data_IF_508378141641
#
_entry.id   IF_508378141641
#
_cell.length_a   1.000
_cell.length_b   1.000
_cell.length_c   1.000
_cell.angle_alpha   90.00
_cell.angle_beta   90.00
_cell.angle_gamma   90.00
#
_symmetry.space_group_name_H-M   'P 1'
#
loop_
_entity.id
_entity.type
_entity.pdbx_description
1 polymer ?
#
# COMPACT_ATOMS: atom_id res chain seq x y z
N UNK A 1 58.16 -12.86 37.05
CA UNK A 1 57.72 -10.93 36.56
C UNK A 1 57.40 -11.37 35.06
N UNK A 2 56.36 -11.11 34.38
CA UNK A 2 56.09 -10.90 33.39
C UNK A 2 56.28 -9.99 32.78
N UNK A 3 57.50 -10.55 31.67
CA UNK A 3 58.32 -9.39 30.51
C UNK A 3 57.50 -8.68 29.89
N UNK A 4 57.49 -7.28 30.06
CA UNK A 4 56.40 -6.29 29.38
C UNK A 4 56.81 -5.84 28.26
N UNK A 5 55.42 -6.45 27.38
CA UNK A 5 55.77 -6.39 25.71
C UNK A 5 56.03 -4.56 25.11
N UNK A 6 56.87 -3.93 24.46
CA UNK A 6 57.07 -2.97 24.69
C UNK A 6 57.29 -3.02 22.93
N UNK A 7 56.78 -1.51 22.54
CA UNK A 7 56.88 -1.40 21.07
C UNK A 7 58.43 -0.52 20.70
N UNK A 8 58.61 -0.43 19.53
CA UNK A 8 59.85 0.28 18.98
C UNK A 8 59.89 1.36 19.50
N UNK A 9 59.06 2.07 19.94
CA UNK A 9 59.37 3.57 20.90
C UNK A 9 59.46 3.30 22.36
N UNK A 10 59.41 2.22 22.90
CA UNK A 10 59.27 1.70 24.35
C UNK A 10 58.71 1.89 25.38
N UNK A 11 57.54 1.98 24.32
CA UNK A 11 55.89 1.65 24.74
C UNK A 11 55.45 0.80 25.24
N UNK A 12 54.76 0.65 26.83
CA UNK A 12 54.12 -0.90 27.21
C UNK A 12 52.99 -1.08 26.20
N UNK A 13 53.43 -2.41 26.28
CA UNK A 13 52.09 -3.18 25.26
C UNK A 13 50.71 -3.65 26.23
N UNK A 14 49.74 -3.81 25.99
CA UNK A 14 48.91 -4.39 26.69
C UNK A 14 48.78 -5.60 26.70
N UNK A 15 48.18 -6.42 27.22
CA UNK A 15 47.64 -7.96 26.72
C UNK A 15 46.23 -7.75 25.22
N UNK A 16 46.89 -9.05 24.29
CA UNK A 16 46.22 -8.63 23.05
C UNK A 16 47.09 -7.49 21.54
N UNK A 17 47.43 -6.69 22.64
CA UNK A 17 47.94 -5.62 21.82
C UNK A 17 49.40 -6.23 21.27
N UNK A 18 49.94 -5.94 19.93
CA UNK A 18 51.04 -6.41 19.08
C UNK A 18 52.00 -5.18 18.47
N UNK A 19 53.29 -5.18 18.46
CA UNK A 19 53.58 -3.95 17.21
C UNK A 19 54.16 -5.21 16.29
N UNK A 20 53.87 -4.87 14.77
CA UNK A 20 53.91 -5.87 13.83
C UNK A 20 55.30 -5.45 13.06
N UNK A 21 55.88 -6.42 12.36
CA UNK A 21 56.82 -5.88 11.33
C UNK A 21 56.79 -4.59 10.42
N UNK A 22 55.47 -5.08 9.74
CA UNK A 22 54.63 -4.20 8.80
C UNK A 22 54.87 -2.61 9.03
N UNK A 23 54.87 -2.36 10.29
CA UNK A 23 54.98 -0.89 10.86
C UNK A 23 53.33 -0.65 11.39
N UNK A 24 52.76 -1.52 11.67
CA UNK A 24 51.18 -1.27 12.39
C UNK A 24 51.37 -1.89 13.56
N UNK A 25 50.07 -1.60 14.37
CA UNK A 25 49.56 -1.86 15.33
C UNK A 25 48.81 -2.90 15.13
N UNK A 26 48.45 -4.34 16.33
CA UNK A 26 47.20 -5.00 16.19
C UNK A 26 47.00 -5.32 17.65
N UNK A 27 45.53 -5.29 17.93
CA UNK A 27 44.90 -5.88 18.92
C UNK A 27 43.65 -7.38 18.59
N UNK A 28 44.90 -8.12 19.26
CA UNK A 28 43.37 -9.60 19.76
C UNK A 28 42.74 -9.66 20.39
N UNK A 29 41.25 -10.20 19.91
CA UNK A 29 40.55 -10.35 21.03
C UNK A 29 39.80 -11.94 20.63
N UNK A 30 38.94 -12.70 21.43
CA UNK A 30 37.86 -13.09 21.55
C UNK A 30 36.63 -12.50 21.36
N UNK A 31 35.88 -12.81 20.39
CA UNK A 31 34.14 -12.23 20.33
C UNK A 31 33.34 -13.61 21.33
N UNK A 32 32.88 -12.93 22.32
CA UNK A 32 32.72 -13.87 23.21
C UNK A 32 30.95 -14.90 23.10
N UNK A 33 30.45 -14.25 21.98
CA UNK A 33 29.11 -14.51 21.13
C UNK A 33 29.89 -15.60 20.29
N UNK A 34 30.59 -15.56 18.75
CA UNK A 34 30.86 -16.06 17.81
C UNK A 34 32.03 -17.17 18.39
N UNK A 35 32.62 -16.88 19.68
CA UNK A 35 33.89 -17.96 19.82
C UNK A 35 34.85 -16.97 18.82
N UNK A 36 35.03 -16.68 17.92
CA UNK A 36 36.29 -16.51 17.35
C UNK A 36 37.14 -15.67 17.76
N UNK A 37 38.67 -15.92 17.24
CA UNK A 37 39.55 -14.95 17.74
C UNK A 37 39.91 -13.71 16.56
N UNK A 38 39.40 -12.46 16.78
CA UNK A 38 39.45 -11.46 15.75
C UNK A 38 40.53 -10.74 16.11
N UNK A 39 41.30 -9.81 15.04
CA UNK A 39 41.99 -9.16 15.11
C UNK A 39 41.94 -7.67 14.53
N UNK A 40 42.51 -6.62 15.09
CA UNK A 40 42.30 -4.93 14.31
C UNK A 40 42.88 -4.43 14.50
N UNK A 41 43.46 -3.54 13.57
CA UNK A 41 44.91 -3.13 13.27
C UNK A 41 45.00 -1.67 12.96
N UNK A 42 45.77 -0.92 13.53
CA UNK A 42 45.85 0.68 12.82
C UNK A 42 47.58 0.95 13.18
N UNK A 43 47.21 2.38 12.58
CA UNK A 43 48.82 2.91 12.10
C UNK A 43 49.56 3.50 13.58
N UNK A 44 48.78 3.77 14.47
CA UNK A 44 49.74 3.94 15.67
C UNK A 44 48.66 3.59 16.94
N UNK A 45 49.25 3.98 17.82
CA UNK A 45 49.06 3.21 19.19
C UNK A 45 47.58 4.07 19.66
N UNK A 46 47.33 5.42 19.89
CA UNK A 46 46.23 6.54 20.29
C UNK A 46 45.05 5.29 19.29
N UNK A 47 45.66 5.40 18.20
CA UNK A 47 44.43 4.77 17.44
C UNK A 47 43.53 3.11 17.28
N UNK A 48 44.68 2.56 18.10
CA UNK A 48 44.38 1.09 18.38
C UNK A 48 43.73 1.15 19.59
N UNK A 49 44.00 2.18 20.88
CA UNK A 49 43.37 2.09 21.59
C UNK A 49 42.01 2.56 21.76
N UNK A 50 41.46 3.40 20.97
CA UNK A 50 40.31 4.24 20.75
C UNK A 50 39.43 3.05 19.83
N UNK A 51 39.89 2.00 19.20
CA UNK A 51 39.88 1.12 18.90
C UNK A 51 39.40 0.01 19.76
N UNK A 52 40.53 -0.32 20.75
CA UNK A 52 40.38 -1.06 21.93
C UNK A 52 38.89 -1.20 22.82
N UNK A 53 38.87 0.36 22.69
CA UNK A 53 37.96 0.77 23.80
C UNK A 53 36.74 0.74 23.12
N UNK A 54 36.03 0.89 21.49
CA UNK A 54 35.30 0.82 21.28
C UNK A 54 34.56 -0.86 21.26
N UNK A 55 35.58 -1.73 20.83
CA UNK A 55 35.28 -3.39 21.13
C UNK A 55 34.93 -3.56 22.37
N UNK A 56 35.80 -3.19 23.52
CA UNK A 56 35.89 -3.43 24.83
C UNK A 56 33.75 -3.05 24.94
N UNK A 57 33.95 -1.69 25.06
CA UNK A 57 31.92 -1.41 24.52
C UNK A 57 30.63 -2.40 24.54
N UNK A 58 31.31 -2.33 22.60
CA UNK A 58 30.64 -3.81 22.05
C UNK A 58 30.39 -5.07 22.44
N UNK A 59 31.53 -5.33 23.06
CA UNK A 59 31.59 -6.53 23.87
C UNK A 59 30.47 -6.30 24.80
N UNK A 60 30.90 -5.92 25.56
CA UNK A 60 30.03 -5.38 26.89
C UNK A 60 28.42 -5.10 26.82
N UNK A 61 27.93 -4.59 25.33
CA UNK A 61 27.00 -4.44 25.11
C UNK A 61 26.29 -5.04 24.20
N UNK A 62 26.80 -6.39 24.31
CA UNK A 62 26.69 -7.68 23.12
C UNK A 62 26.45 -7.40 21.47
N UNK A 63 27.44 -6.21 21.26
CA UNK A 63 27.36 -6.15 20.01
C UNK A 63 28.28 -7.09 19.47
N UNK A 64 28.17 -7.48 17.90
CA UNK A 64 28.43 -8.63 17.15
C UNK A 64 29.89 -7.37 16.49
N UNK A 65 31.28 -8.58 16.75
CA UNK A 65 32.15 -7.55 16.30
C UNK A 65 32.99 -8.15 15.07
N UNK A 66 32.23 -8.94 14.56
CA UNK A 66 32.69 -9.66 13.13
C UNK A 66 32.90 -8.73 12.18
N UNK A 67 33.93 -8.35 11.60
CA UNK A 67 34.36 -8.17 10.81
C UNK A 67 33.44 -8.30 9.20
N UNK A 68 33.21 -9.38 8.84
CA UNK A 68 32.15 -9.25 7.58
C UNK A 68 30.65 -8.69 8.45
N UNK A 69 30.23 -8.88 9.56
CA UNK A 69 28.47 -7.90 9.74
C UNK A 69 29.01 -6.51 9.91
N UNK A 70 30.40 -5.95 10.22
CA UNK A 70 30.67 -4.52 9.87
C UNK A 70 30.69 -3.89 8.25
N UNK A 71 30.31 -4.69 7.84
CA UNK A 71 30.06 -4.39 5.98
C UNK A 71 28.95 -5.00 5.63
N UNK A 72 28.00 -5.32 6.37
CA UNK A 72 26.70 -5.11 6.07
C UNK A 72 26.27 -3.98 5.48
N UNK A 73 25.43 -3.67 4.05
CA UNK A 73 24.88 -2.43 3.60
C UNK A 73 23.65 -2.46 4.05
N UNK A 74 22.53 -1.63 4.00
CA UNK A 74 21.21 -1.70 3.96
C UNK A 74 20.50 -2.46 3.51
N UNK A 75 20.99 -2.72 2.11
CA UNK A 75 20.38 -3.79 0.87
C UNK A 75 20.86 -4.90 1.09
N UNK A 76 21.93 -5.42 1.44
CA UNK A 76 22.12 -7.09 2.12
C UNK A 76 21.27 -7.05 3.26
N UNK A 77 20.96 -6.10 4.22
CA UNK A 77 20.14 -6.57 5.14
C UNK A 77 18.67 -6.45 4.89
N UNK A 78 18.76 -6.07 4.08
CA UNK A 78 16.56 -5.37 3.28
C UNK A 78 16.56 -7.24 2.92
N UNK A 79 17.48 -7.77 2.10
CA UNK A 79 17.64 -9.18 1.33
C UNK A 79 17.55 -10.22 2.47
N UNK A 80 18.08 -10.19 3.62
CA UNK A 80 17.84 -10.73 4.81
C UNK A 80 16.41 -10.40 5.72
N UNK A 81 16.27 -9.42 5.66
CA UNK A 81 14.67 -9.00 5.84
C UNK A 81 13.54 -9.56 5.12
N UNK A 82 13.55 -9.38 3.81
CA UNK A 82 12.52 -10.24 2.83
C UNK A 82 12.78 -11.56 2.69
N UNK A 83 14.05 -12.96 2.83
CA UNK A 83 14.20 -14.32 3.10
C UNK A 83 13.19 -14.47 4.37
N UNK A 84 13.00 -13.79 5.50
CA UNK A 84 12.63 -14.47 6.54
C UNK A 84 11.09 -13.98 6.77
N UNK A 85 10.17 -13.38 5.31
CA UNK A 85 8.95 -12.93 5.38
C UNK A 85 8.00 -13.57 4.58
N UNK A 86 6.82 -14.42 5.26
CA UNK A 86 6.28 -14.73 4.25
C UNK A 86 5.28 -13.29 4.00
N UNK A 87 5.21 -13.50 2.14
CA UNK A 87 4.23 -12.04 1.99
C UNK A 87 3.92 -12.72 0.83
N UNK A 88 2.36 -12.03 0.69
CA UNK A 88 1.78 -12.51 -0.88
C UNK A 88 2.46 -12.03 -1.75
N UNK A 89 2.58 -13.09 -2.84
CA UNK A 89 3.45 -12.24 -4.14
C UNK A 89 3.49 -11.31 -4.45
N UNK A 90 2.31 -10.77 -4.67
CA UNK A 90 2.22 -9.31 -5.24
C UNK A 90 2.68 -7.78 -4.16
N UNK A 91 2.65 -8.19 -2.89
CA UNK A 91 2.97 -7.75 -1.79
C UNK A 91 5.16 -7.68 -1.78
N UNK A 92 5.14 -8.64 -1.97
CA UNK A 92 6.62 -8.90 -2.16
C UNK A 92 7.01 -8.30 -3.14
N UNK A 93 6.67 -8.44 -4.57
CA UNK A 93 7.14 -7.71 -6.13
C UNK A 93 6.66 -5.82 -5.90
N UNK A 94 6.06 -5.43 -4.98
CA UNK A 94 5.67 -4.32 -4.81
C UNK A 94 7.40 -3.60 -3.75
N UNK A 95 7.09 -4.20 -2.87
CA UNK A 95 8.53 -4.49 -2.00
C UNK A 95 9.98 -3.98 -2.46
N UNK A 96 9.77 -4.75 -3.65
CA UNK A 96 11.51 -5.37 -4.54
C UNK A 96 11.76 -4.43 -5.04
N UNK A 97 10.18 -4.00 -5.98
CA UNK A 97 10.45 -2.42 -6.65
C UNK A 97 10.42 -1.42 -6.25
N UNK A 98 9.79 -0.94 -5.11
CA UNK A 98 9.98 -0.12 -4.45
C UNK A 98 11.60 0.25 -3.90
N UNK A 99 11.92 -0.70 -2.96
CA UNK A 99 13.51 -0.70 -2.94
C UNK A 99 14.35 -0.31 -3.96
N UNK A 100 13.91 -1.00 -5.13
CA UNK A 100 15.25 -0.61 -6.50
C UNK A 100 14.59 0.41 -6.68
N UNK A 101 13.82 1.13 -6.98
CA UNK A 101 13.89 1.82 -8.02
C UNK A 101 14.07 3.43 -6.54
N UNK A 102 13.71 3.31 -5.37
CA UNK A 102 13.72 4.57 -4.46
C UNK A 102 14.52 4.85 -3.44
N UNK A 103 15.39 2.95 -2.69
CA UNK A 103 16.08 3.21 -1.70
C UNK A 103 17.10 2.78 -1.87
N UNK A 104 17.71 1.69 -2.66
CA UNK A 104 18.73 0.85 -3.34
C UNK A 104 19.91 1.97 -3.60
N UNK A 105 19.59 2.84 -4.29
CA UNK A 105 21.16 3.62 -4.70
C UNK A 105 21.42 4.71 -3.51
N UNK A 106 20.21 5.22 -2.96
CA UNK A 106 19.50 6.71 -2.09
C UNK A 106 20.95 6.59 -1.12
N UNK A 107 20.60 5.49 0.01
CA UNK A 107 20.69 5.09 1.79
C UNK A 107 21.30 3.61 1.62
N UNK A 108 20.66 2.61 0.66
CA UNK A 108 21.17 0.90 0.40
C UNK A 108 22.77 0.60 0.73
N UNK A 109 23.39 1.30 -0.09
CA UNK A 109 24.54 0.92 -0.03
C UNK A 109 25.58 1.41 1.62
N UNK A 110 25.07 2.58 2.20
CA UNK A 110 25.54 2.57 3.53
C UNK A 110 25.65 1.32 4.70
N UNK A 111 26.42 0.96 4.88
CA UNK A 111 26.66 0.12 5.97
C UNK A 111 25.75 0.33 7.17
N UNK A 112 25.20 -0.79 7.74
CA UNK A 112 24.12 -0.59 8.90
C UNK A 112 24.63 0.02 10.14
N UNK A 113 25.60 -0.64 10.58
CA UNK A 113 26.64 0.08 11.49
C UNK A 113 26.96 2.26 11.45
N UNK A 114 27.05 2.05 10.32
CA UNK A 114 27.38 3.18 9.90
C UNK A 114 26.02 4.25 9.46
N UNK A 115 24.83 3.71 9.57
CA UNK A 115 23.43 4.57 9.71
C UNK A 115 23.13 5.34 10.60
N UNK A 116 22.79 6.49 10.42
CA UNK A 116 22.30 7.84 11.12
C UNK A 116 21.02 7.91 11.25
N UNK A 117 20.70 8.67 11.97
CA UNK A 117 18.84 9.22 11.62
C UNK A 117 19.21 10.58 11.43
N UNK A 118 20.25 10.92 10.86
CA UNK A 118 19.97 11.89 10.19
C UNK A 118 19.89 11.51 8.39
N UNK A 119 20.78 10.35 8.23
CA UNK A 119 20.83 9.98 6.90
C UNK A 119 19.30 9.41 6.62
N UNK A 120 18.38 8.93 7.53
CA UNK A 120 17.10 8.75 7.00
C UNK A 120 16.03 9.80 7.48
N UNK A 121 16.44 11.12 8.18
CA UNK A 121 15.95 12.00 7.87
C UNK A 121 15.85 13.03 6.83
N UNK A 122 17.19 12.80 6.36
CA UNK A 122 17.78 13.35 5.08
C UNK A 122 16.97 12.91 3.63
N UNK A 123 17.58 11.40 3.95
CA UNK A 123 16.29 10.97 2.98
C UNK A 123 14.70 10.81 2.54
N UNK A 124 14.17 10.93 3.74
CA UNK A 124 13.07 11.27 3.59
C UNK A 124 12.12 12.63 3.33
N UNK A 125 13.22 13.47 3.98
CA UNK A 125 12.87 15.02 3.45
C UNK A 125 13.16 15.37 1.83
N UNK A 126 13.98 14.20 1.28
CA UNK A 126 14.37 14.45 -0.07
C UNK A 126 13.28 13.84 -0.77
N UNK A 127 12.73 12.65 -0.10
CA UNK A 127 11.31 12.39 -0.90
C UNK A 127 10.41 13.75 -1.19
N UNK A 128 10.10 14.17 0.54
CA UNK A 128 9.24 14.83 0.75
C UNK A 128 8.85 15.86 -0.44
N UNK A 129 10.44 16.62 -0.51
CA UNK A 129 10.54 17.67 -1.25
C UNK A 129 10.19 17.38 -2.76
N UNK A 130 10.75 16.11 -3.08
CA UNK A 130 10.03 15.56 -4.82
C UNK A 130 8.87 15.55 -4.69
N UNK A 131 8.15 15.64 -3.75
CA UNK A 131 6.06 15.50 -3.72
C UNK A 131 5.46 14.66 -3.49
N UNK A 132 6.11 13.45 -2.99
CA UNK A 132 6.43 12.41 -2.50
C UNK A 132 5.19 12.07 -1.30
N UNK A 133 4.12 11.47 -1.27
CA UNK A 133 2.97 11.89 -0.38
C UNK A 133 2.98 10.42 0.92
N UNK A 134 2.66 11.15 1.42
CA UNK A 134 2.92 10.69 3.43
C UNK A 134 2.99 9.37 3.38
N UNK A 135 2.05 8.53 2.62
CA UNK A 135 1.38 7.28 2.29
C UNK A 135 2.67 6.54 1.46
N UNK A 136 3.40 7.17 0.47
CA UNK A 136 4.46 6.20 -0.52
C UNK A 136 5.97 6.53 0.96
N UNK A 137 6.16 7.27 1.22
CA UNK A 137 7.27 7.16 2.45
C UNK A 137 6.95 6.66 3.43
N UNK A 138 6.03 6.53 4.05
CA UNK A 138 5.69 5.32 5.30
C UNK A 138 5.45 4.17 4.77
N UNK A 139 5.34 3.49 3.11
CA UNK A 139 5.49 2.28 2.58
C UNK A 139 7.01 1.93 2.93
N UNK A 140 7.89 2.98 2.28
CA UNK A 140 9.56 2.74 2.53
C UNK A 140 9.56 2.52 3.82
N UNK A 141 9.08 3.16 4.95
CA UNK A 141 9.49 3.13 6.11
C UNK A 141 9.28 2.05 6.93
N UNK A 142 7.83 1.08 6.56
CA UNK A 142 7.83 -0.03 6.77
C UNK A 142 8.86 -1.14 5.76
N UNK A 143 9.26 -0.67 4.90
CA UNK A 143 10.29 -1.61 4.90
C UNK A 143 11.98 -1.39 5.56
N UNK A 144 12.29 -0.17 5.72
CA UNK A 144 13.19 0.22 6.45
C UNK A 144 13.35 -0.13 7.93
N UNK A 145 12.47 0.53 8.30
CA UNK A 145 12.38 0.25 9.71
C UNK A 145 12.15 -1.06 10.54
N UNK A 146 11.77 -1.93 10.55
CA UNK A 146 11.46 -3.25 10.43
C UNK A 146 12.87 -4.33 10.27
N UNK A 147 13.56 -3.82 8.80
CA UNK A 147 14.54 -4.55 8.75
C UNK A 147 15.98 -3.74 9.81
N UNK A 148 15.73 -2.69 9.93
CA UNK A 148 16.73 -2.39 10.88
C UNK A 148 16.41 -2.38 12.31
N UNK A 149 15.30 -2.84 12.69
CA UNK A 149 14.94 -2.87 13.95
C UNK A 149 15.12 -5.05 13.93
N UNK A 150 15.38 -5.40 12.86
CA UNK A 150 15.73 -7.45 12.95
C UNK A 150 17.34 -6.92 13.27
N UNK A 151 18.22 -5.69 12.67
CA UNK A 151 19.46 -5.68 13.18
C UNK A 151 19.83 -5.33 14.58
N UNK A 152 19.17 -4.92 15.17
CA UNK A 152 18.93 -4.17 16.55
C UNK A 152 18.65 -5.78 17.32
N UNK A 153 18.10 -6.44 16.50
CA UNK A 153 17.21 -7.96 17.66
C UNK A 153 18.50 -8.94 17.13
N UNK A 154 19.32 -9.14 16.01
CA UNK A 154 20.54 -9.57 15.80
C UNK A 154 21.93 -8.88 16.72
N UNK A 155 21.29 -8.13 16.83
CA UNK A 155 23.13 -7.22 18.01
C UNK A 155 23.84 -6.88 16.83
N UNK A 156 23.41 -6.34 15.93
CA UNK A 156 24.38 -5.55 15.18
C UNK A 156 24.97 -4.26 15.23
N UNK A 157 23.82 -3.73 15.56
CA UNK A 157 22.99 -2.21 16.50
C UNK A 157 22.50 -2.10 17.39
N UNK A 158 23.03 -0.83 18.12
CA UNK A 158 22.31 -1.15 19.57
C UNK A 158 21.55 -0.35 19.52
N UNK A 159 20.59 0.60 18.49
CA UNK A 159 19.55 1.12 18.45
C UNK A 159 19.05 1.49 16.73
N UNK A 160 17.91 1.00 16.89
CA UNK A 160 17.43 1.32 15.19
C UNK A 160 16.78 2.72 15.14
N UNK A 161 18.42 3.33 14.17
CA UNK A 161 18.41 4.45 13.17
C UNK A 161 16.41 5.24 13.14
N UNK A 162 15.94 4.68 12.77
CA UNK A 162 14.51 4.67 11.78
C UNK A 162 13.58 4.85 12.88
N UNK A 163 13.60 4.88 14.50
CA UNK A 163 12.37 5.32 15.32
C UNK A 163 12.36 6.49 15.98
N UNK A 164 11.69 7.03 14.38
CA UNK A 164 11.20 8.45 14.69
C UNK A 164 9.58 8.67 13.98
N UNK A 165 8.86 9.55 14.52
CA UNK A 165 7.35 9.71 13.94
C UNK A 165 8.24 10.56 12.52
N UNK A 166 7.40 10.01 11.21
CA UNK A 166 7.63 10.41 9.89
C UNK A 166 6.51 11.26 9.79
N UNK A 167 5.24 11.53 10.78
CA UNK A 167 4.49 12.64 10.29
C UNK A 167 4.80 13.49 9.32
N UNK A 168 5.74 14.55 9.91
CA UNK A 168 5.80 15.71 8.66
C UNK A 168 6.38 15.55 7.62
N UNK A 169 6.59 14.08 7.48
CA UNK A 169 7.04 13.83 5.63
C UNK A 169 6.27 14.05 4.91
N UNK A 170 6.07 14.09 3.84
CA UNK A 170 5.70 13.90 2.54
C UNK A 170 4.17 14.73 2.62
N UNK A 171 3.85 14.93 1.02
CA UNK A 171 2.40 15.47 1.27
C UNK A 171 0.90 14.72 1.73
N UNK A 172 0.20 15.12 3.15
CA UNK A 172 -0.55 14.17 3.50
C UNK A 172 -1.63 14.04 2.27
N UNK A 173 -2.87 13.09 2.33
CA UNK A 173 -3.27 12.72 1.11
C UNK A 173 -4.62 13.45 1.43
N UNK A 174 -5.51 14.22 0.47
CA UNK A 174 -6.93 14.52 0.31
C UNK A 174 -7.90 13.90 0.73
N UNK A 175 -8.39 13.95 1.73
CA UNK A 175 -9.63 13.27 2.07
C UNK A 175 -10.61 12.93 0.83
N UNK A 176 -10.94 11.34 0.88
CA UNK A 176 -11.70 10.83 -0.24
C UNK A 176 -13.08 11.16 0.02
N UNK A 177 -13.81 12.37 -0.32
CA UNK A 177 -15.25 12.07 0.13
C UNK A 177 -16.01 12.00 -1.30
N UNK A 178 -17.07 10.88 -0.42
CA UNK A 178 -18.01 10.47 -1.71
C UNK A 178 -19.17 11.50 -2.90
N UNK A 179 -19.14 11.24 -3.80
CA UNK A 179 -20.41 12.28 -4.70
C UNK A 179 -21.64 12.28 -3.61
N UNK A 180 -21.55 13.65 -3.73
CA UNK A 180 -23.14 13.79 -3.09
C UNK A 180 -23.90 13.27 -4.16
N UNK A 181 -25.55 13.10 -3.73
CA UNK A 181 -26.99 12.56 -4.39
C UNK A 181 -26.58 13.44 -5.89
N UNK A 182 -26.62 14.35 -5.59
CA UNK A 182 -26.95 15.50 -7.34
C UNK A 182 -25.71 15.11 -8.11
N UNK A 183 -24.25 14.97 -7.52
CA UNK A 183 -23.18 14.46 -7.77
C UNK A 183 -23.36 13.42 -8.67
N UNK A 184 -23.50 12.17 -8.14
CA UNK A 184 -23.89 10.87 -8.48
C UNK A 184 -25.31 11.01 -9.62
N UNK A 185 -26.26 11.57 -9.65
CA UNK A 185 -27.43 11.68 -10.39
C UNK A 185 -26.74 12.69 -11.64
N UNK A 186 -26.57 13.54 -11.61
CA UNK A 186 -25.63 14.01 -12.82
C UNK A 186 -24.80 13.16 -13.45
N UNK A 187 -23.76 12.39 -12.79
CA UNK A 187 -22.85 11.68 -13.19
C UNK A 187 -23.50 10.48 -14.14
N UNK A 188 -24.20 9.94 -13.68
CA UNK A 188 -25.36 8.85 -14.36
C UNK A 188 -26.12 9.21 -15.22
N UNK A 189 -26.72 10.64 -15.38
CA UNK A 189 -27.02 10.90 -16.17
C UNK A 189 -26.81 11.66 -17.34
N UNK A 190 -25.47 11.92 -17.25
CA UNK A 190 -24.68 11.90 -18.38
C UNK A 190 -24.03 11.36 -19.08
N UNK A 191 -23.76 9.97 -18.52
CA UNK A 191 -23.04 9.11 -19.38
C UNK A 191 -24.18 8.10 -19.82
N UNK A 192 -25.35 8.37 -18.99
CA UNK A 192 -26.46 7.40 -19.84
C UNK A 192 -27.30 8.12 -21.23
N UNK A 193 -26.96 9.62 -21.46
CA UNK A 193 -27.41 10.10 -22.55
C UNK A 193 -26.26 10.72 -23.52
N UNK A 194 -24.80 9.94 -23.21
CA UNK A 194 -23.89 10.74 -23.62
C UNK A 194 -23.39 9.37 -24.95
N UNK A 195 -23.49 9.53 -26.30
CA UNK A 195 -23.12 8.67 -27.34
C UNK A 195 -21.67 7.63 -26.91
N UNK A 196 -20.54 8.49 -26.57
CA UNK A 196 -19.33 7.86 -26.22
C UNK A 196 -19.05 7.27 -25.10
N UNK A 197 -19.92 7.04 -24.08
CA UNK A 197 -19.83 6.84 -22.64
C UNK A 197 -21.22 5.90 -22.00
N UNK A 198 -21.67 6.30 -22.89
CA UNK A 198 -23.44 4.92 -22.73
C UNK A 198 -23.38 3.98 -22.53
N UNK A 199 -22.08 3.33 -23.32
CA UNK A 199 -21.78 1.81 -22.94
C UNK A 199 -20.99 1.94 -21.40
N UNK A 200 -20.63 2.48 -20.98
CA UNK A 200 -20.19 2.22 -19.31
C UNK A 200 -21.13 2.35 -18.42
N UNK A 201 -22.43 3.19 -18.71
CA UNK A 201 -23.74 3.05 -17.99
C UNK A 201 -24.14 2.15 -17.01
N UNK A 202 -24.09 1.08 -17.65
CA UNK A 202 -24.39 -0.67 -16.43
C UNK A 202 -23.12 -0.80 -15.27
N UNK A 203 -21.71 -0.48 -16.12
CA UNK A 203 -20.77 -0.74 -14.93
C UNK A 203 -20.80 0.18 -14.19
N UNK A 204 -21.21 1.51 -14.38
CA UNK A 204 -21.29 2.56 -13.48
C UNK A 204 -22.06 2.11 -12.25
N UNK A 205 -23.44 1.55 -12.35
CA UNK A 205 -24.97 1.01 -11.75
C UNK A 205 -24.27 -0.07 -11.35
N UNK A 206 -23.85 -1.05 -11.92
CA UNK A 206 -22.82 -2.31 -10.63
C UNK A 206 -22.20 -1.76 -9.67
N UNK A 207 -21.34 -0.75 -10.15
CA UNK A 207 -20.51 -0.47 -9.09
C UNK A 207 -20.86 0.16 -7.80
N UNK A 208 -21.94 1.20 -8.42
CA UNK A 208 -22.61 1.96 -6.91
C UNK A 208 -23.39 0.70 -6.23
N UNK A 209 -24.04 -0.33 -7.34
CA UNK A 209 -25.07 -1.13 -6.43
C UNK A 209 -24.17 -1.93 -5.58
N UNK A 210 -23.09 -2.32 -5.92
CA UNK A 210 -22.45 -3.65 -5.40
C UNK A 210 -21.62 -3.07 -4.44
N UNK A 211 -21.03 -2.03 -4.70
CA UNK A 211 -19.87 -1.48 -3.72
C UNK A 211 -18.35 -2.47 -3.62
N UNK A 212 -18.30 -3.47 -5.34
CA UNK A 212 -17.55 -3.69 -5.44
C UNK A 212 -15.72 -3.31 -5.35
N UNK A 213 -15.03 -3.92 -5.12
CA UNK A 213 -13.18 -3.26 -5.33
C UNK A 213 -13.33 -3.75 -6.63
N UNK A 214 -12.30 -2.27 -7.52
CA UNK A 214 -11.97 -2.63 -8.70
C UNK A 214 -11.62 -3.76 -9.20
N UNK A 215 -10.55 -4.48 -8.54
CA UNK A 215 -10.40 -5.68 -9.35
C UNK A 215 -10.96 -7.33 -8.77
N UNK A 216 -12.01 -7.07 -8.13
CA UNK A 216 -13.16 -7.56 -7.60
C UNK A 216 -14.08 -7.77 -8.66
N UNK A 217 -14.41 -6.37 -8.87
CA UNK A 217 -15.41 -6.14 -10.18
C UNK A 217 -14.85 -6.29 -11.90
N UNK A 218 -13.51 -6.15 -12.77
CA UNK A 218 -12.90 -6.38 -13.19
C UNK A 218 -12.80 -8.03 -13.53
N UNK A 219 -12.70 -8.48 -12.42
CA UNK A 219 -12.71 -10.21 -11.90
C UNK A 219 -14.03 -10.86 -12.44
N UNK A 220 -14.86 -10.19 -12.27
CA UNK A 220 -16.13 -10.68 -12.43
C UNK A 220 -16.21 -11.58 -13.61
N UNK A 221 -16.78 -12.54 -13.45
CA UNK A 221 -17.50 -13.50 -14.90
C UNK A 221 -19.21 -13.65 -14.61
N UNK A 222 -19.29 -14.04 -15.60
CA UNK A 222 -21.16 -14.49 -16.08
C UNK A 222 -21.52 -15.70 -14.71
N UNK A 223 -20.38 -16.46 -14.32
CA UNK A 223 -20.55 -17.61 -13.44
C UNK A 223 -20.65 -16.80 -11.64
N UNK A 224 -20.49 -15.55 -11.91
CA UNK A 224 -20.65 -15.23 -10.38
C UNK A 224 -22.29 -14.77 -10.38
N UNK A 225 -22.52 -14.21 -11.57
CA UNK A 225 -24.02 -13.95 -11.26
C UNK A 225 -25.26 -14.71 -11.53
N UNK A 226 -26.18 -15.10 -10.64
CA UNK A 226 -27.13 -15.64 -10.26
C UNK A 226 -28.38 -14.51 -10.71
N UNK A 227 -28.58 -14.14 -11.68
CA UNK A 227 -29.99 -13.73 -11.83
C UNK A 227 -31.32 -13.90 -11.50
N UNK A 228 -31.57 -15.07 -11.37
CA UNK A 228 -32.83 -16.12 -10.53
C UNK A 228 -32.86 -15.90 -8.78
N UNK A 229 -31.69 -15.96 -8.67
CA UNK A 229 -31.59 -15.82 -7.00
C UNK A 229 -31.20 -14.45 -6.49
N UNK A 230 -30.75 -13.35 -7.82
CA UNK A 230 -30.57 -12.41 -7.68
C UNK A 230 -29.31 -11.77 -6.51
N UNK A 231 -28.38 -12.69 -7.06
CA UNK A 231 -26.98 -12.86 -6.17
C UNK A 231 -25.55 -12.71 -7.24
N UNK A 232 -24.73 -11.74 -6.85
CA UNK A 232 -23.87 -11.78 -7.10
C UNK A 232 -22.35 -12.85 -6.18
N UNK A 233 -21.76 -13.48 -6.15
CA UNK A 233 -20.74 -13.88 -6.05
C UNK A 233 -19.49 -12.91 -6.15
N UNK A 234 -18.35 -12.41 -4.73
CA UNK A 234 -17.13 -12.71 -5.00
C UNK A 234 -16.28 -12.90 -3.78
N UNK A 235 -15.69 -13.70 -5.09
CA UNK A 235 -14.58 -14.66 -4.64
C UNK A 235 -12.82 -14.73 -4.65
N UNK A 236 -13.03 -13.75 -5.66
CA UNK A 236 -11.58 -13.08 -6.77
C UNK A 236 -11.61 -12.06 -7.20
N UNK A 237 -10.22 -11.46 -7.68
CA UNK A 237 -9.90 -10.54 -7.95
C UNK A 237 -9.16 -10.44 -9.28
N UNK A 238 -9.36 -9.81 -10.11
CA UNK A 238 -8.35 -9.70 -11.56
C UNK A 238 -7.36 -9.26 -10.92
N UNK A 239 -5.93 -9.09 -10.97
CA UNK A 239 -4.82 -8.22 -10.96
C UNK A 239 -4.19 -8.47 -12.54
N UNK A 240 -3.66 -6.83 -12.71
CA UNK A 240 -2.55 -6.63 -13.72
C UNK A 240 -1.07 -6.54 -13.09
N UNK A 241 -0.03 -7.80 -12.92
CA UNK A 241 1.39 -7.63 -12.64
C UNK A 241 2.57 -8.42 -12.98
N UNK A 242 3.44 -7.57 -12.83
CA UNK A 242 4.26 -8.88 -12.95
C UNK A 242 4.54 -9.49 -11.75
N UNK A 243 4.78 -10.84 -10.96
CA UNK A 243 4.89 -11.78 -10.36
C UNK A 243 6.23 -12.72 -11.05
N UNK A 244 7.54 -11.94 -11.79
CA UNK A 244 8.39 -12.76 -12.01
C UNK A 244 8.19 -13.41 -13.49
N UNK A 245 7.28 -13.16 -14.14
CA UNK A 245 6.75 -13.86 -15.63
C UNK A 245 6.19 -12.82 -16.13
N UNK A 246 6.81 -11.61 -16.06
CA UNK A 246 6.22 -10.36 -16.90
C UNK A 246 4.94 -9.84 -16.45
N UNK A 247 4.65 -8.71 -17.10
CA UNK A 247 3.08 -8.24 -16.89
C UNK A 247 2.27 -8.99 -17.59
N UNK A 248 1.05 -9.65 -16.63
CA UNK A 248 0.09 -10.05 -17.29
C UNK A 248 -1.13 -10.31 -16.42
N UNK A 249 -2.30 -10.60 -16.83
CA UNK A 249 -3.54 -10.99 -15.83
C UNK A 249 -3.02 -11.66 -14.88
N UNK A 250 -3.46 -11.86 -13.77
CA UNK A 250 -3.67 -12.99 -12.91
C UNK A 250 -4.80 -12.88 -11.97
N UNK A 251 -6.05 -14.27 -11.15
CA UNK A 251 -6.47 -14.32 -10.80
C UNK A 251 -5.87 -14.48 -9.16
N UNK A 252 -6.38 -13.78 -7.99
CA UNK A 252 -6.16 -13.29 -6.57
C UNK A 252 -7.50 -13.78 -5.95
N UNK A 253 -6.97 -14.28 -4.78
CA UNK A 253 -7.64 -14.17 -3.68
C UNK A 253 -7.99 -13.10 -2.96
N UNK A 254 -9.05 -12.84 -2.05
CA UNK A 254 -9.37 -11.37 -1.80
C UNK A 254 -8.05 -11.69 -0.40
N UNK A 255 -8.05 -10.82 0.16
CA UNK A 255 -6.62 -10.79 1.24
C UNK A 255 -7.42 -11.34 2.51
N UNK A 256 -8.30 -11.21 2.79
CA UNK A 256 -8.89 -11.96 4.37
C UNK A 256 -10.63 -12.47 3.86
N UNK A 257 -10.85 -13.21 4.84
CA UNK A 257 -12.25 -14.19 4.19
C UNK A 257 -13.40 -13.59 4.60
N UNK A 258 -13.29 -12.07 4.82
CA UNK A 258 -14.53 -11.18 4.65
C UNK A 258 -14.56 -10.38 2.94
N UNK A 259 -13.09 -10.85 2.37
CA UNK A 259 -13.44 -10.62 1.15
C UNK A 259 -14.29 -11.39 0.21
N UNK A 260 -14.75 -12.69 0.33
CA UNK A 260 -14.96 -13.25 0.09
C UNK A 260 -17.10 -13.57 0.46
N UNK A 261 -17.42 -13.26 -0.35
CA UNK A 261 -19.11 -12.82 0.26
C UNK A 261 -19.62 -12.86 -0.94
N UNK A 262 -21.40 -12.98 -0.54
CA UNK A 262 -22.39 -12.82 -1.52
C UNK A 262 -22.88 -11.76 -1.67
N UNK A 263 -23.37 -10.70 -2.59
CA UNK A 263 -24.16 -9.29 -2.59
C UNK A 263 -25.51 -10.10 -2.95
N UNK A 264 -26.39 -9.81 -2.30
CA UNK A 264 -27.97 -9.55 -2.91
C UNK A 264 -28.21 -8.80 -4.06
N UNK A 265 -28.55 -8.60 -4.87
CA UNK A 265 -28.70 -7.88 -6.49
C UNK A 265 -30.35 -6.63 -5.66
N UNK A 266 -29.86 -5.46 -5.60
CA UNK A 266 -31.60 -4.77 -6.09
C UNK A 266 -31.60 -5.35 -7.93
N UNK A 267 -33.06 -5.00 -7.95
CA UNK A 267 -33.69 -4.86 -9.07
C UNK A 267 -33.08 -4.22 -10.38
N UNK A 268 -32.43 -2.69 -9.85
CA UNK A 268 -31.08 -1.98 -10.33
C UNK A 268 -30.41 -2.66 -10.89
N UNK A 269 -29.47 -2.91 -9.75
CA UNK A 269 -28.41 -3.77 -10.53
C UNK A 269 -28.15 -5.25 -11.38
N UNK A 270 -29.65 -5.80 -10.76
CA UNK A 270 -30.27 -7.10 -11.62
C UNK A 270 -30.36 -6.14 -13.27
N UNK A 271 -31.11 -5.46 -13.62
CA UNK A 271 -31.33 -4.67 -15.05
C UNK A 271 -29.95 -4.24 -15.80
N UNK A 272 -28.54 -3.41 -14.56
CA UNK A 272 -27.48 -2.97 -14.83
C UNK A 272 -26.52 -4.47 -15.87
N UNK A 273 -27.04 -5.53 -14.77
CA UNK A 273 -26.35 -6.69 -15.34
C UNK A 273 -26.60 -7.48 -16.75
N UNK A 274 -28.10 -7.32 -17.17
CA UNK A 274 -28.86 -7.76 -18.16
C UNK A 274 -28.53 -6.54 -19.36
N UNK A 275 -28.63 -5.56 -19.17
CA UNK A 275 -27.91 -4.51 -19.80
C UNK A 275 -26.67 -4.90 -20.42
N UNK A 276 -25.38 -5.26 -19.35
CA UNK A 276 -24.25 -5.54 -19.74
C UNK A 276 -24.25 -6.67 -20.61
N UNK A 277 -25.10 -7.36 -19.95
CA UNK A 277 -25.02 -9.24 -21.20
C UNK A 277 -25.35 -8.46 -22.56
N UNK A 278 -26.02 -7.90 -23.07
CA UNK A 278 -26.90 -7.30 -24.27
C UNK A 278 -25.73 -6.80 -24.60
N UNK A 279 -24.41 -5.73 -23.91
CA UNK A 279 -23.97 -5.25 -24.80
C UNK A 279 -22.80 -5.67 -25.15
N UNK A 280 -22.11 -7.03 -24.21
CA UNK A 280 -21.30 -7.54 -24.70
C UNK A 280 -21.49 -8.64 -25.83
N UNK A 281 -22.97 -9.64 -25.79
CA UNK A 281 -23.47 -10.11 -27.09
C UNK A 281 -23.10 -9.33 -27.86
N UNK A 282 -23.32 -8.01 -28.52
CA UNK A 282 -23.92 -6.95 -29.79
C UNK A 282 -22.45 -6.68 -29.92
N UNK A 283 -21.62 -6.16 -28.96
CA UNK A 283 -19.72 -6.44 -28.94
C UNK A 283 -19.16 -7.28 -29.35
N UNK A 284 -19.28 -8.35 -28.88
CA UNK A 284 -18.97 -9.83 -29.74
C UNK A 284 -17.82 -9.63 -28.74
N UNK A 285 -17.97 -9.44 -27.77
CA UNK A 285 -16.72 -9.13 -26.79
C UNK A 285 -16.60 -10.75 -25.22
N UNK A 286 -15.83 -11.29 -24.98
CA UNK A 286 -15.21 -12.32 -24.21
C UNK A 286 -15.25 -13.66 -24.45
N UNK A 287 -15.52 -13.81 -25.53
CA UNK A 287 -16.26 -15.34 -25.84
C UNK A 287 -14.83 -16.29 -25.75
N UNK A 288 -13.52 -16.09 -25.63
CA UNK A 288 -12.34 -16.69 -25.72
C UNK A 288 -11.27 -16.41 -24.57
N UNK A 289 -11.73 -15.59 -24.20
CA UNK A 289 -9.96 -15.27 -23.12
C UNK A 289 -10.25 -16.40 -21.54
N UNK A 290 -9.66 -16.89 -21.67
CA UNK A 290 -8.61 -17.47 -20.21
C UNK A 290 -8.45 -17.39 -19.37
N UNK A 291 -8.11 -16.86 -17.80
CA UNK A 291 -7.30 -16.36 -17.45
C UNK A 291 -7.42 -17.05 -16.14
N UNK A 292 -6.00 -18.03 -15.64
CA UNK A 292 -5.78 -18.74 -14.36
C UNK A 292 -7.53 -19.84 -14.52
N UNK A 293 -7.77 -19.94 -15.03
CA UNK A 293 -8.72 -21.39 -15.37
C UNK A 293 -10.63 -20.31 -15.07
N UNK A 294 -10.02 -18.93 -15.14
CA UNK A 294 -11.27 -18.18 -15.08
C UNK A 294 -11.91 -17.85 -16.63
N UNK A 295 -13.48 -17.81 -17.25
CA UNK A 295 -14.08 -17.72 -18.63
C UNK A 295 -14.74 -16.76 -18.00
N UNK A 296 -15.14 -15.88 -19.29
CA UNK A 296 -16.72 -14.98 -19.50
C UNK A 296 -16.35 -14.18 -18.91
N UNK A 297 -15.49 -13.03 -18.75
CA UNK A 297 -15.49 -12.25 -18.08
C UNK A 297 -16.68 -10.55 -18.41
N UNK A 298 -16.91 -10.60 -17.57
CA UNK A 298 -17.93 -9.26 -18.14
C UNK A 298 -17.19 -7.98 -18.29
N UNK A 299 -16.63 -6.96 -17.81
CA UNK A 299 -16.26 -6.27 -17.78
C UNK A 299 -14.93 -6.00 -19.12
N UNK A 300 -15.10 -5.78 -20.36
CA UNK A 300 -14.02 -6.18 -21.61
C UNK A 300 -13.74 -5.35 -22.04
N UNK A 301 -12.56 -4.59 -22.40
CA UNK A 301 -12.06 -3.60 -23.09
C UNK A 301 -12.38 -4.23 -24.74
N UNK A 302 -12.01 -2.89 -25.68
CA UNK A 302 -12.54 -3.02 -27.03
C UNK A 302 -11.40 -3.92 -27.78
N UNK A 303 -10.01 -4.27 -27.09
CA UNK A 303 -9.15 -5.34 -27.63
C UNK A 303 -9.29 -6.50 -27.16
N UNK A 304 -10.72 -6.79 -26.69
CA UNK A 304 -11.59 -8.39 -26.92
C UNK A 304 -10.44 -8.79 -25.45
N UNK A 305 -9.82 -7.77 -24.62
CA UNK A 305 -9.36 -8.54 -23.58
C UNK A 305 -10.53 -8.14 -21.78
N UNK A 306 -9.91 -8.58 -20.64
CA UNK A 306 -10.65 -7.67 -19.74
C UNK A 306 -10.16 -6.55 -19.12
N UNK A 307 -10.84 -5.61 -18.68
CA UNK A 307 -10.34 -3.97 -18.25
C UNK A 307 -9.41 -4.36 -17.38
N UNK A 308 -8.39 -3.42 -17.59
CA UNK A 308 -7.31 -3.02 -16.92
C UNK A 308 -7.80 -2.49 -15.32
N UNK A 309 -7.01 -2.62 -14.14
CA UNK A 309 -7.41 -1.91 -12.86
C UNK A 309 -7.20 -0.41 -13.29
N UNK A 310 -6.39 0.62 -13.84
CA UNK A 310 -6.28 2.01 -14.26
C UNK A 310 -7.55 2.28 -15.64
N UNK A 311 -7.93 1.55 -16.23
CA UNK A 311 -8.54 1.68 -17.44
C UNK A 311 -10.35 1.90 -16.99
N UNK A 312 -10.61 1.58 -15.37
CA UNK A 312 -11.41 2.08 -14.69
C UNK A 312 -11.54 3.35 -14.27
N UNK A 313 -10.34 4.07 -13.90
CA UNK A 313 -10.13 5.20 -13.39
C UNK A 313 -9.69 6.16 -14.47
N UNK A 314 -9.48 5.79 -15.72
CA UNK A 314 -9.31 6.89 -16.95
C UNK A 314 -10.62 6.69 -17.57
N UNK A 315 -11.45 5.58 -17.85
CA UNK A 315 -12.98 5.76 -18.06
C UNK A 315 -13.75 7.37 -17.03
N UNK A 316 -13.30 7.35 -15.83
CA UNK A 316 -14.01 7.74 -14.84
C UNK A 316 -13.86 9.12 -15.11
N UNK A 317 -11.86 9.37 -14.92
CA UNK A 317 -11.63 10.48 -15.37
C UNK A 317 -11.77 11.36 -16.58
N UNK A 318 -12.19 10.72 -17.71
CA UNK A 318 -12.26 11.24 -19.10
C UNK A 318 -14.25 11.28 -18.95
N UNK A 319 -15.20 10.70 -18.55
CA UNK A 319 -16.15 11.20 -18.24
C UNK A 319 -16.59 12.49 -17.25
N UNK A 320 -15.99 12.18 -16.27
CA UNK A 320 -15.89 13.77 -15.37
C UNK A 320 -14.93 14.68 -15.90
N UNK A 321 -14.61 15.30 -17.26
CA UNK A 321 -13.40 15.73 -17.75
C UNK A 321 -14.61 16.29 -19.02
N UNK A 322 -14.85 15.27 -19.58
CA UNK A 322 -15.89 15.43 -20.55
C UNK A 322 -17.47 16.15 -20.02
N UNK A 323 -17.60 15.67 -18.99
CA UNK A 323 -18.88 16.49 -18.00
C UNK A 323 -18.66 17.99 -17.98
N UNK A 324 -17.62 17.94 -17.42
CA UNK A 324 -17.19 19.48 -16.76
C UNK A 324 -16.42 20.38 -18.00
N UNK A 325 -16.45 20.00 -19.24
CA UNK A 325 -16.24 20.79 -20.27
C UNK A 325 -17.31 21.38 -20.71
N UNK A 326 -18.49 20.41 -20.74
CA UNK A 326 -19.80 20.64 -21.50
C UNK A 326 -20.42 21.77 -20.66
N UNK A 327 -20.17 21.32 -19.05
CA UNK A 327 -20.62 21.93 -18.08
C UNK A 327 -20.63 23.44 -18.03
N UNK A 328 -18.87 23.65 -18.37
CA UNK A 328 -18.49 25.34 -18.57
C UNK A 328 -18.92 25.81 -19.79
N UNK A 329 -19.27 25.06 -20.50
CA UNK A 329 -19.89 26.25 -21.79
C UNK A 329 -21.80 26.34 -21.72
N UNK A 330 -22.12 25.47 -21.10
CA UNK A 330 -23.77 25.70 -20.96
C UNK A 330 -23.58 26.67 -19.99
N UNK A 331 -23.14 26.87 -18.40
CA UNK A 331 -22.87 28.30 -17.40
C UNK A 331 -22.02 28.96 -18.27
N UNK A 332 -21.66 29.10 -19.17
CA UNK A 332 -21.50 30.61 -19.91
C UNK A 332 -22.04 31.16 -20.82
N UNK A 333 -23.00 30.22 -21.18
CA UNK A 333 -24.46 30.67 -22.00
C UNK A 333 -25.29 31.17 -21.02
N UNK A 334 -25.56 30.40 -19.98
CA UNK A 334 -26.31 31.00 -19.19
C UNK A 334 -26.49 31.57 -17.71
N UNK A 335 -25.45 32.59 -18.13
CA UNK A 335 -24.71 33.38 -17.04
C UNK A 335 -24.83 32.73 -15.74
N UNK A 336 -24.82 31.64 -15.38
CA UNK A 336 -24.32 31.47 -13.79
C UNK A 336 -22.90 30.18 -13.71
N UNK A 337 -22.69 30.35 -12.56
CA UNK A 337 -21.53 29.29 -11.88
C UNK A 337 -21.72 28.06 -13.05
N UNK A 338 -20.68 27.51 -13.53
CA UNK A 338 -20.21 26.24 -13.65
C UNK A 338 -20.34 25.01 -12.23
N UNK A 339 -21.48 23.57 -12.47
CA UNK A 339 -21.18 22.79 -11.43
C UNK A 339 -20.58 21.85 -11.84
N UNK A 340 -19.24 22.02 -11.58
CA UNK A 340 -18.24 20.89 -11.80
C UNK A 340 -18.50 19.19 -11.34
N UNK A 341 -18.18 18.52 -11.34
CA UNK A 341 -18.10 17.13 -10.88
C UNK A 341 -16.39 16.74 -10.04
N UNK A 342 -16.79 16.61 -9.01
CA UNK A 342 -14.95 16.44 -8.44
C UNK A 342 -14.15 15.04 -9.02
N UNK A 343 -12.69 15.21 -9.09
CA UNK A 343 -12.00 13.67 -9.60
C UNK A 343 -12.95 12.91 -8.95
N UNK A 344 -13.26 11.60 -10.04
CA UNK A 344 -13.78 10.38 -9.68
C UNK A 344 -13.01 9.22 -9.91
N UNK A 345 -12.62 8.55 -8.76
CA UNK A 345 -12.10 7.09 -9.27
C UNK A 345 -13.07 5.53 -8.63
N UNK A 346 -12.53 4.86 -9.06
CA UNK A 346 -13.12 3.71 -8.61
C UNK A 346 -13.25 3.54 -6.98
N UNK A 347 -12.21 3.83 -6.46
CA UNK A 347 -13.02 4.25 -4.70
C UNK A 347 -13.64 4.82 -4.37
N UNK A 348 -13.81 6.02 -5.44
CA UNK A 348 -14.51 7.14 -4.84
C UNK A 348 -15.94 6.36 -4.92
N UNK A 349 -16.18 5.92 -6.13
CA UNK A 349 -17.57 5.44 -6.62
C UNK A 349 -17.74 4.04 -5.64
N UNK A 350 -16.92 3.30 -4.85
CA UNK A 350 -17.22 2.20 -4.14
C UNK A 350 -17.45 3.08 -2.68
N UNK A 351 -16.65 4.26 -2.42
CA UNK A 351 -16.93 4.82 -1.34
C UNK A 351 -18.64 5.64 -1.35
N UNK A 352 -18.84 6.10 -2.57
CA UNK A 352 -20.41 6.67 -2.37
C UNK A 352 -21.15 5.82 -2.30
N UNK A 353 -21.01 4.37 -2.49
CA UNK A 353 -21.91 3.11 -2.69
C UNK A 353 -21.81 3.16 -1.20
N UNK A 354 -20.97 2.77 -0.62
CA UNK A 354 -20.77 2.79 0.60
C UNK A 354 -21.87 3.75 2.15
N UNK A 355 -21.65 5.27 1.23
CA UNK A 355 -22.10 5.94 2.17
C UNK A 355 -23.68 6.26 1.83
N UNK A 356 -23.78 5.81 0.57
CA UNK A 356 -25.50 5.61 -0.20
C UNK A 356 -26.44 4.83 0.85
N UNK A 357 -25.53 3.32 0.99
CA UNK A 357 -26.11 2.25 1.82
C UNK A 357 -26.57 3.21 3.51
N UNK A 358 -25.30 3.36 4.00
CA UNK A 358 -25.07 3.95 4.97
C UNK A 358 -26.18 4.62 5.25
N UNK A 359 -26.53 5.89 4.61
CA UNK A 359 -27.41 7.15 4.38
C UNK A 359 -28.80 6.39 4.24
N UNK A 360 -29.18 5.52 3.70
CA UNK A 360 -30.68 4.91 4.00
C UNK A 360 -30.95 3.63 4.93
N UNK A 361 -29.67 3.96 6.18
CA UNK A 361 -29.87 3.16 7.61
C UNK A 361 -29.68 1.47 7.21
N UNK A 362 -28.94 1.22 6.64
CA UNK A 362 -28.26 -0.16 6.31
C UNK A 362 -28.09 -0.59 7.56
N UNK A 363 -27.64 -1.61 8.28
CA UNK A 363 -27.30 -2.41 9.69
C UNK A 363 -25.98 -2.35 9.37
N UNK A 364 -24.97 -1.74 10.04
CA UNK A 364 -23.77 -1.52 9.90
C UNK A 364 -22.73 -2.69 9.34
N UNK A 365 -23.38 -4.18 10.41
CA UNK A 365 -22.67 -5.54 9.95
C UNK A 365 -22.73 -6.12 8.54
N UNK A 366 -24.08 -5.06 8.09
CA UNK A 366 -24.92 -6.10 6.80
C UNK A 366 -24.13 -5.11 5.93
N UNK A 367 -23.71 -3.71 5.95
CA UNK A 367 -22.63 -3.20 5.11
C UNK A 367 -21.36 -3.25 5.18
N UNK A 368 -20.82 -3.88 6.75
CA UNK A 368 -19.57 -4.51 6.65
C UNK A 368 -19.35 -5.76 5.50
N UNK A 369 -20.35 -6.47 5.51
CA UNK A 369 -20.58 -7.93 5.13
C UNK A 369 -20.15 -7.76 3.55
N UNK A 370 -20.78 -6.87 3.51
CA UNK A 370 -21.29 -5.68 1.62
C UNK A 370 -20.13 -5.85 1.12
N UNK A 371 -19.77 -4.81 1.90
CA UNK A 371 -18.40 -4.06 1.31
C UNK A 371 -17.01 -4.89 1.40
N UNK A 372 -17.13 -6.11 2.42
CA UNK A 372 -15.82 -7.15 2.01
C UNK A 372 -14.82 -6.53 3.03
N UNK A 373 -15.42 -5.36 4.20
CA UNK A 373 -14.25 -4.94 5.29
C UNK A 373 -13.72 -6.14 5.70
N UNK A 374 -12.33 -6.21 6.40
CA UNK A 374 -11.86 -7.10 7.68
C UNK A 374 -12.29 -6.54 9.03
N UNK A 375 -12.33 -4.95 9.04
CA UNK A 375 -12.59 -4.32 10.73
C UNK A 375 -13.41 -3.30 10.20
N UNK A 376 -14.66 -3.51 11.42
CA UNK A 376 -15.57 -2.41 11.63
C UNK A 376 -15.23 -1.09 10.88
N UNK A 377 -14.29 -0.55 12.05
CA UNK A 377 -13.80 0.82 12.09
C UNK A 377 -13.85 1.51 10.17
N UNK A 378 -13.23 0.62 9.08
CA UNK A 378 -13.49 1.32 8.24
C UNK A 378 -14.93 1.58 7.72
N UNK A 379 -15.97 0.83 8.35
CA UNK A 379 -17.00 1.08 7.90
C UNK A 379 -18.01 2.09 8.73
N UNK A 380 -17.18 2.49 10.14
CA UNK A 380 -17.72 3.12 10.96
C UNK A 380 -17.33 4.85 10.31
N UNK A 381 -16.17 4.80 10.11
CA UNK A 381 -15.51 5.81 9.44
C UNK A 381 -16.55 6.99 8.11
N UNK A 382 -17.21 5.54 7.61
CA UNK A 382 -18.28 6.30 6.77
C UNK A 382 -19.48 6.91 7.22
N UNK A 383 -19.75 6.17 8.26
CA UNK A 383 -21.51 6.44 8.88
C UNK A 383 -21.30 7.57 9.79
N UNK A 384 -19.64 8.27 10.25
CA UNK A 384 -18.99 9.00 10.89
C UNK A 384 -19.88 10.12 9.99
N UNK A 385 -19.28 10.38 8.78
CA UNK A 385 -19.38 11.25 7.61
C UNK A 385 -20.66 11.72 7.46
N UNK A 386 -21.99 10.73 7.13
CA UNK A 386 -22.93 10.54 6.97
C UNK A 386 -23.90 11.86 8.28
N UNK A 387 -23.86 12.74 7.91
CA UNK A 387 -24.60 14.18 8.15
C UNK A 387 -24.61 13.51 10.05
N UNK A 388 -24.20 13.90 11.34
CA UNK A 388 -24.80 13.55 12.44
C UNK A 388 -26.15 14.19 12.96
N UNK A 389 -25.97 15.59 12.48
CA UNK A 389 -27.12 16.30 12.75
C UNK A 389 -28.58 15.54 12.15
N UNK A 390 -28.54 15.29 10.91
CA UNK A 390 -29.65 14.59 10.13
C UNK A 390 -30.31 13.58 10.70
N UNK A 391 -29.21 12.71 11.50
CA UNK A 391 -29.51 11.37 12.10
C UNK A 391 -29.86 11.54 13.50
N UNK A 392 -29.26 12.63 14.35
CA UNK A 392 -29.83 13.10 15.75
C UNK A 392 -31.43 13.35 15.36
N UNK A 393 -31.70 14.21 14.46
CA UNK A 393 -33.02 14.79 13.89
C UNK A 393 -33.87 13.49 14.20
N UNK A 394 -33.42 12.46 12.84
CA UNK A 394 -34.61 11.53 12.33
C UNK A 394 -34.75 10.29 13.69
N UNK A 395 -33.36 9.81 14.18
CA UNK A 395 -33.82 9.17 15.51
C UNK A 395 -34.35 9.94 16.81
N UNK A 396 -34.37 10.89 17.23
CA UNK A 396 -35.19 11.41 17.97
C UNK A 396 -36.65 11.26 17.19
N UNK A 397 -37.08 12.09 16.06
CA UNK A 397 -38.19 11.86 15.58
C UNK A 397 -38.48 10.35 15.72
N UNK A 398 -38.06 9.20 15.64
CA UNK A 398 -38.61 7.68 15.99
C UNK A 398 -38.50 7.47 17.27
N UNK A 399 -37.88 7.57 18.06
CA UNK A 399 -38.55 7.57 19.76
C UNK A 399 -39.46 8.91 19.86
N UNK A 400 -39.52 9.46 19.14
CA UNK A 400 -41.02 10.12 19.75
C UNK A 400 -42.39 9.31 19.08
N UNK A 401 -42.12 8.78 18.18
CA UNK A 401 -42.85 7.90 17.11
C UNK A 401 -43.24 6.72 17.88
N UNK A 402 -42.66 6.09 18.59
CA UNK A 402 -42.47 4.77 19.47
C UNK A 402 -43.08 4.86 21.11
N UNK A 403 -42.63 6.41 21.31
CA UNK A 403 -43.29 6.70 22.88
C UNK A 403 -44.82 6.72 22.84
N UNK A 404 -45.35 7.00 21.73
CA UNK A 404 -46.53 7.52 21.64
C UNK A 404 -47.79 6.04 21.06
N UNK A 405 -47.06 4.89 21.49
CA UNK A 405 -47.71 3.54 21.01
C UNK A 405 -47.61 2.94 22.19
#
# INVERSE_FOLDING_TARGET
>A
MANSRKDHKGRKLREGESWRKDGRYSYRYTDIRSGKRLTVYARDLPELREKEKQIAKDLEDNILTDGAIKKLTLNKLFERYMSTRELKESTRANYLKTWENRVKDEIGNIKVVQILPSHIKSFYSKLSKAGYAYSTIKFIDNMICPALEMAVDDDIIRKNPAKFSISDYGRQAEERIALTVLQQEKTLEFVKNNQVYNTYYPMLRIMLGTGGRCGELIGLTWEDVDVRTKAVSIDHQLIYKDLGDGYKFHISTPKADSGIRTIPMTSDVQRAFEEQKKLNFMLQKGKDVEIDGYKGFIFMAKSGRPLMPNAINNILYNIVDAYNKKEVQIAKTEHRNAELLPTVSAHIMRHTACTRMAEKRMDVKVLQYIMGHAHIDVTMDVYNHVSEMSRIESEITRLESVAIS
#
